data_IF_043697016905
#
_entry.id   IF_043697016905
#
_cell.length_a   1.000
_cell.length_b   1.000
_cell.length_c   1.000
_cell.angle_alpha   90.00
_cell.angle_beta   90.00
_cell.angle_gamma   90.00
#
_symmetry.space_group_name_H-M   'P 1'
#
loop_
_entity.id
_entity.type
_entity.pdbx_description
1 polymer ?
#
# COMPACT_ATOMS: atom_id res chain seq x y z
N UNK A 1 2.20 -2.42 25.06
CA UNK A 1 2.08 -0.90 24.59
C UNK A 1 3.55 -0.62 24.91
N UNK A 2 4.93 -0.76 23.96
CA UNK A 2 5.47 0.57 24.37
C UNK A 2 6.19 0.05 22.84
N UNK A 3 5.79 1.25 21.78
CA UNK A 3 6.67 1.21 20.43
C UNK A 3 7.76 2.28 20.60
N UNK A 4 8.85 1.87 20.90
CA UNK A 4 9.96 3.10 21.20
C UNK A 4 10.94 2.98 19.97
N UNK A 5 9.81 4.26 18.85
CA UNK A 5 10.55 4.40 17.77
C UNK A 5 11.84 5.23 18.25
N UNK A 6 12.95 4.64 18.22
CA UNK A 6 14.11 5.45 18.59
C UNK A 6 15.04 5.50 17.59
N UNK A 7 15.27 6.65 17.17
CA UNK A 7 16.09 7.80 16.43
C UNK A 7 16.73 7.03 15.13
N UNK A 8 16.41 6.85 13.98
CA UNK A 8 17.28 7.27 12.56
C UNK A 8 16.72 8.55 12.04
N UNK A 9 17.78 9.12 12.08
CA UNK A 9 18.67 10.25 10.94
C UNK A 9 19.01 11.63 11.32
N UNK A 10 20.14 11.58 11.81
CA UNK A 10 21.23 12.76 12.20
C UNK A 10 21.36 12.89 10.59
N UNK A 11 20.95 14.34 9.61
CA UNK A 11 21.56 14.74 8.94
C UNK A 11 22.69 14.97 8.82
N UNK A 12 23.90 14.91 8.02
CA UNK A 12 25.57 15.05 7.30
C UNK A 12 24.74 15.71 6.22
N UNK A 13 25.56 16.97 5.71
CA UNK A 13 25.32 18.28 4.23
C UNK A 13 26.47 17.57 3.30
N UNK A 14 25.53 17.08 2.53
CA UNK A 14 26.28 16.59 1.26
C UNK A 14 26.42 17.49 0.23
N UNK A 15 27.93 18.26 0.14
CA UNK A 15 28.38 18.94 -0.16
C UNK A 15 28.16 18.99 -2.33
N UNK A 16 27.82 19.63 -2.99
CA UNK A 16 27.38 19.59 -4.11
C UNK A 16 28.21 18.70 -5.37
N UNK A 17 27.63 17.59 -5.64
CA UNK A 17 27.86 17.36 -7.24
C UNK A 17 26.71 17.33 -7.94
N UNK A 18 26.26 17.99 -8.81
CA UNK A 18 24.98 18.06 -9.77
C UNK A 18 24.37 16.64 -10.29
N UNK A 19 23.83 15.46 -9.59
CA UNK A 19 23.24 14.90 -9.45
C UNK A 19 22.02 15.00 -10.44
N UNK A 20 22.08 14.93 -12.18
CA UNK A 20 20.86 14.70 -13.23
C UNK A 20 20.12 13.83 -12.36
N UNK A 21 19.01 14.30 -11.81
CA UNK A 21 18.02 13.72 -11.15
C UNK A 21 17.21 12.94 -12.72
N UNK A 22 17.67 11.58 -12.61
CA UNK A 22 16.95 10.99 -13.64
C UNK A 22 15.06 11.30 -13.61
N UNK A 23 14.31 11.28 -14.43
CA UNK A 23 12.72 11.84 -14.61
C UNK A 23 12.47 10.05 -13.77
N UNK A 24 12.18 10.37 -12.84
CA UNK A 24 11.75 9.78 -11.89
C UNK A 24 10.71 9.15 -12.61
N UNK A 25 10.20 7.62 -13.15
CA UNK A 25 9.03 7.07 -13.61
C UNK A 25 7.86 7.47 -12.95
N UNK A 26 6.84 7.62 -13.30
CA UNK A 26 5.46 8.16 -12.85
C UNK A 26 5.30 7.49 -11.92
N UNK A 27 5.03 7.03 -10.66
CA UNK A 27 4.60 6.18 -9.77
C UNK A 27 3.44 5.48 -9.85
N UNK A 28 3.26 4.33 -9.85
CA UNK A 28 2.19 3.63 -10.43
C UNK A 28 0.88 3.83 -10.02
N UNK A 29 0.26 3.88 -10.73
CA UNK A 29 -1.31 4.49 -10.75
C UNK A 29 -2.13 3.24 -10.32
N UNK A 30 -2.97 3.45 -9.11
CA UNK A 30 -3.67 2.53 -8.70
C UNK A 30 -5.56 2.59 -9.26
N UNK A 31 -5.95 1.73 -9.42
CA UNK A 31 -7.24 1.86 -10.03
C UNK A 31 -8.14 2.61 -9.02
N UNK A 32 -8.55 3.50 -9.26
CA UNK A 32 -9.77 4.59 -8.10
C UNK A 32 -10.88 3.74 -7.62
N UNK A 33 -11.04 2.37 -7.96
CA UNK A 33 -11.83 1.29 -7.06
C UNK A 33 -11.19 -0.03 -6.72
N UNK A 34 -11.01 -0.61 -7.23
CA UNK A 34 -10.35 -1.71 -6.32
C UNK A 34 -8.52 -1.59 -5.98
N UNK A 35 -7.85 -0.22 -6.09
CA UNK A 35 -6.68 -0.49 -5.71
C UNK A 35 -5.44 -1.50 -6.66
N UNK A 36 -6.15 -1.76 -7.40
CA UNK A 36 -5.28 -2.72 -8.35
C UNK A 36 -4.29 -2.09 -9.47
N UNK A 37 -2.81 -2.36 -9.62
CA UNK A 37 -1.96 -1.32 -10.12
C UNK A 37 -2.68 -1.66 -11.90
N UNK A 38 -2.73 -0.17 -12.21
CA UNK A 38 -2.91 -0.21 -13.65
C UNK A 38 -1.79 -0.05 -14.84
N UNK A 39 -1.75 -0.46 -15.92
CA UNK A 39 -0.75 -0.87 -16.37
C UNK A 39 0.02 0.39 -16.85
N UNK A 40 1.02 0.30 -16.83
CA UNK A 40 1.98 1.41 -16.68
C UNK A 40 2.54 1.38 -18.69
N UNK A 41 1.91 1.78 -18.99
CA UNK A 41 1.60 1.84 -20.88
C UNK A 41 0.82 2.64 -21.74
N UNK A 42 1.09 4.12 -22.45
CA UNK A 42 0.82 4.11 -23.57
C UNK A 42 -0.78 4.64 -24.47
N UNK A 43 -1.56 5.37 -23.36
CA UNK A 43 -2.53 6.14 -24.16
C UNK A 43 -2.09 7.66 -24.48
N UNK A 44 -1.67 7.68 -25.59
CA UNK A 44 -1.81 9.86 -25.87
C UNK A 44 -3.11 9.89 -26.12
N UNK A 45 -3.35 10.64 -24.84
CA UNK A 45 -4.87 10.50 -24.32
C UNK A 45 -5.07 11.16 -23.23
N UNK A 46 -6.41 10.73 -22.45
CA UNK A 46 -6.55 10.23 -21.21
C UNK A 46 -6.27 9.75 -20.39
N UNK A 47 -5.55 9.85 -19.21
CA UNK A 47 -5.02 9.11 -18.25
C UNK A 47 -5.97 8.00 -17.43
N UNK A 48 -5.75 6.62 -17.75
CA UNK A 48 -6.45 5.77 -17.27
C UNK A 48 -6.96 5.43 -15.70
N UNK A 49 -8.38 6.05 -14.71
CA UNK A 49 -8.28 5.86 -13.49
C UNK A 49 -9.07 4.57 -13.46
N UNK A 50 -9.40 3.76 -13.79
CA UNK A 50 -10.10 2.38 -13.33
C UNK A 50 -9.56 1.50 -14.18
N UNK A 51 -9.47 0.01 -13.86
CA UNK A 51 -8.96 -0.97 -14.36
C UNK A 51 -10.18 -1.73 -15.38
N UNK A 52 -11.04 -1.10 -15.47
CA UNK A 52 -12.18 -2.09 -16.36
C UNK A 52 -13.49 -0.94 -15.90
N UNK A 53 -14.25 -1.38 -17.04
CA UNK A 53 -15.67 -1.17 -17.07
C UNK A 53 -16.66 -1.34 -15.40
N UNK A 54 -16.34 -2.29 -14.74
CA UNK A 54 -16.80 -3.00 -13.76
C UNK A 54 -16.28 -2.08 -12.53
N UNK A 55 -15.39 -1.60 -12.12
CA UNK A 55 -14.82 -0.99 -11.52
C UNK A 55 -15.40 0.98 -11.72
N UNK A 56 -15.34 0.95 -13.13
CA UNK A 56 -15.90 2.31 -12.77
C UNK A 56 -17.50 2.54 -12.67
N UNK A 57 -18.42 1.44 -13.04
CA UNK A 57 -19.56 1.98 -12.72
C UNK A 57 -19.89 1.82 -10.87
N UNK A 58 -19.41 0.54 -10.50
CA UNK A 58 -19.21 0.59 -8.83
C UNK A 58 -19.07 1.96 -8.55
N UNK A 59 -17.47 2.95 -8.79
CA UNK A 59 -17.21 3.87 -8.24
C UNK A 59 -18.04 4.72 -8.95
N UNK A 60 -19.27 4.66 -9.66
CA UNK A 60 -20.18 5.94 -10.02
C UNK A 60 -21.10 5.79 -8.42
N UNK A 61 -22.27 4.73 -8.44
CA UNK A 61 -22.41 4.20 -7.65
C UNK A 61 -22.53 4.50 -6.16
N UNK A 62 -21.33 3.93 -5.54
CA UNK A 62 -20.58 4.57 -4.82
C UNK A 62 -20.82 6.12 -4.70
N UNK A 63 -20.30 7.08 -5.37
CA UNK A 63 -20.44 8.34 -5.50
C UNK A 63 -21.99 8.79 -5.14
N UNK A 64 -22.88 8.37 -5.50
CA UNK A 64 -24.12 8.54 -6.03
C UNK A 64 -24.60 8.22 -4.81
N UNK A 65 -24.28 7.11 -4.18
CA UNK A 65 -24.94 7.53 -2.80
C UNK A 65 -24.25 7.43 -1.48
N UNK A 66 -23.31 8.43 -1.57
CA UNK A 66 -22.68 9.11 -0.54
C UNK A 66 -23.58 10.07 -0.70
N UNK A 67 -23.25 10.67 -2.03
CA UNK A 67 -24.04 12.54 -2.24
C UNK A 67 -25.40 12.11 -1.59
N UNK A 68 -25.98 11.19 -1.49
CA UNK A 68 -27.60 11.02 -1.37
C UNK A 68 -27.26 11.06 0.39
N UNK A 69 -25.90 10.23 0.96
CA UNK A 69 -26.43 9.86 2.11
C UNK A 69 -25.87 11.59 3.12
N UNK A 70 -25.63 12.46 2.39
CA UNK A 70 -25.07 13.61 3.00
C UNK A 70 -23.17 13.72 3.76
N UNK A 71 -22.98 12.46 3.27
CA UNK A 71 -21.24 11.65 4.17
C UNK A 71 -20.64 12.90 2.94
N UNK A 72 -19.32 13.21 3.63
CA UNK A 72 -17.91 13.68 2.74
C UNK A 72 -17.77 13.01 1.36
N UNK A 73 -16.70 13.70 0.44
CA UNK A 73 -16.82 12.56 -0.73
C UNK A 73 -15.78 11.94 -0.50
N UNK A 74 -14.71 12.02 0.39
CA UNK A 74 -13.88 11.63 0.96
C UNK A 74 -13.68 9.96 1.97
N UNK A 75 -15.01 10.29 2.21
CA UNK A 75 -15.46 9.67 3.54
C UNK A 75 -15.51 7.98 2.98
N UNK A 76 -14.78 6.67 3.83
CA UNK A 76 -14.80 6.03 3.54
C UNK A 76 -15.62 5.15 4.83
N UNK A 77 -16.52 4.01 4.05
CA UNK A 77 -17.91 3.78 5.18
C UNK A 77 -17.33 2.05 5.15
N UNK A 78 -16.92 1.50 6.30
CA UNK A 78 -16.42 0.19 6.14
C UNK A 78 -17.33 -0.19 7.73
N UNK A 79 -18.24 -1.41 7.33
CA UNK A 79 -18.45 -2.72 8.05
C UNK A 79 -17.65 -2.96 9.22
N UNK A 80 -18.47 -3.17 10.55
CA UNK A 80 -17.71 -3.51 11.54
C UNK A 80 -16.55 -4.88 11.53
N UNK A 81 -16.97 -5.34 10.44
CA UNK A 81 -16.71 -6.70 9.45
C UNK A 81 -15.53 -6.26 8.79
N UNK A 82 -15.83 -5.66 7.81
CA UNK A 82 -14.36 -5.10 6.99
C UNK A 82 -13.58 -4.24 7.92
N UNK A 83 -13.92 -3.39 9.37
CA UNK A 83 -12.84 -2.96 9.99
C UNK A 83 -12.10 -4.61 10.70
N UNK A 84 -12.96 -5.48 11.16
CA UNK A 84 -12.41 -6.42 11.92
C UNK A 84 -11.30 -7.05 11.13
N UNK A 85 -11.66 -7.39 9.66
CA UNK A 85 -10.82 -8.28 8.74
C UNK A 85 -9.25 -7.27 8.58
N UNK A 86 -9.53 -5.82 8.22
CA UNK A 86 -8.22 -5.48 8.05
C UNK A 86 -7.80 -5.52 9.82
N UNK A 87 -8.30 -4.92 10.46
CA UNK A 87 -7.48 -5.29 11.79
C UNK A 87 -6.58 -6.53 12.01
N UNK A 88 -7.44 -7.71 11.65
CA UNK A 88 -6.85 -9.17 11.42
C UNK A 88 -5.38 -9.13 10.81
N UNK A 89 -5.88 -8.77 9.36
CA UNK A 89 -4.34 -8.93 8.40
C UNK A 89 -3.00 -7.99 9.00
N UNK A 90 -3.53 -6.89 9.57
CA UNK A 90 -2.67 -5.46 9.81
C UNK A 90 -1.72 -6.72 11.09
N UNK A 91 -2.69 -7.02 12.01
CA UNK A 91 -1.88 -8.34 13.12
C UNK A 91 -0.93 -8.81 12.53
N UNK A 92 -1.59 -9.85 11.64
CA UNK A 92 -0.77 -10.82 10.82
C UNK A 92 0.19 -10.46 9.87
N UNK A 93 0.36 -9.10 9.63
CA UNK A 93 1.58 -8.95 8.77
C UNK A 93 2.34 -8.26 9.52
N UNK A 94 2.06 -7.70 11.34
CA UNK A 94 2.90 -7.67 12.35
C UNK A 94 4.21 -8.74 12.73
N UNK A 95 3.07 -9.83 12.97
CA UNK A 95 3.47 -11.24 13.55
C UNK A 95 4.45 -11.63 12.31
N UNK A 96 4.13 -11.86 11.17
CA UNK A 96 4.88 -12.32 10.06
C UNK A 96 6.55 -11.50 10.51
N UNK A 97 6.15 -9.66 10.44
CA UNK A 97 7.77 -9.28 10.66
C UNK A 97 8.24 -9.55 11.73
N UNK A 98 7.55 -9.78 13.18
CA UNK A 98 8.33 -9.95 14.46
C UNK A 98 8.84 -11.72 13.97
N UNK A 99 8.57 -12.49 13.21
CA UNK A 99 8.78 -13.87 13.13
C UNK A 99 10.42 -13.79 12.14
N UNK A 100 10.35 -12.89 11.22
CA UNK A 100 11.65 -12.42 10.56
C UNK A 100 13.38 -11.79 11.52
N UNK A 101 12.07 -10.91 12.59
CA UNK A 101 13.46 -10.63 13.62
C UNK A 101 14.03 -11.46 14.50
N UNK A 102 12.44 -12.21 14.64
CA UNK A 102 13.24 -13.52 15.39
C UNK A 102 14.10 -14.35 15.12
N UNK A 103 14.17 -14.88 13.62
CA UNK A 103 14.39 -15.91 12.68
C UNK A 103 16.16 -15.49 12.60
N UNK A 104 16.30 -14.25 12.42
CA UNK A 104 17.82 -13.39 11.96
C UNK A 104 18.13 -13.39 13.80
N UNK A 105 17.66 -12.95 14.97
CA UNK A 105 18.00 -13.34 15.82
C UNK A 105 18.63 -14.31 16.33
N UNK A 106 18.12 -15.69 15.93
CA UNK A 106 18.59 -16.88 16.06
C UNK A 106 19.52 -17.59 14.75
N UNK A 107 19.87 -16.62 14.27
CA UNK A 107 21.13 -16.92 13.27
C UNK A 107 20.62 -17.60 11.76
N UNK A 108 19.11 -17.51 11.62
CA UNK A 108 18.49 -18.32 10.64
C UNK A 108 19.46 -17.84 9.31
N UNK A 109 19.36 -18.84 7.94
CA UNK A 109 20.05 -18.93 7.27
C UNK A 109 19.50 -17.62 5.92
N UNK A 110 20.18 -17.02 5.27
CA UNK A 110 20.24 -15.83 4.43
C UNK A 110 18.63 -16.22 3.27
N UNK A 111 18.65 -17.24 2.85
CA UNK A 111 17.59 -18.08 2.15
C UNK A 111 16.21 -18.30 3.12
N UNK A 112 16.61 -18.63 4.55
CA UNK A 112 15.03 -18.51 5.46
C UNK A 112 14.67 -17.27 5.15
N UNK A 113 15.36 -16.41 5.71
CA UNK A 113 15.25 -15.09 6.12
C UNK A 113 14.51 -14.22 4.81
N UNK A 114 14.94 -14.40 3.90
CA UNK A 114 14.39 -14.01 2.00
C UNK A 114 12.98 -14.56 2.26
N UNK A 115 12.76 -15.59 2.62
CA UNK A 115 11.80 -16.42 1.82
C UNK A 115 10.40 -15.79 2.94
N UNK A 116 11.01 -15.49 4.53
CA UNK A 116 10.21 -14.84 5.31
C UNK A 116 9.56 -13.23 4.48
N UNK A 117 10.66 -12.77 4.57
CA UNK A 117 10.58 -11.54 4.27
C UNK A 117 9.48 -11.41 2.55
N UNK A 118 9.55 -12.16 1.72
CA UNK A 118 8.66 -12.49 0.66
C UNK A 118 7.47 -12.71 0.79
N UNK A 119 7.21 -13.34 1.97
CA UNK A 119 5.70 -13.39 2.90
C UNK A 119 4.98 -12.20 3.59
N UNK A 120 6.23 -11.43 4.13
CA UNK A 120 5.63 -10.03 4.62
C UNK A 120 5.31 -9.48 3.02
N UNK A 121 5.91 -9.30 1.80
CA UNK A 121 5.47 -8.62 0.84
C UNK A 121 4.83 -8.81 0.11
N UNK A 122 4.14 -10.43 0.20
CA UNK A 122 2.75 -10.13 -0.26
C UNK A 122 1.93 -10.49 0.63
N UNK A 123 1.36 -10.11 2.38
CA UNK A 123 0.66 -9.70 3.07
C UNK A 123 0.67 -8.53 2.33
N UNK A 124 1.73 -7.46 2.58
CA UNK A 124 1.96 -5.94 2.40
C UNK A 124 0.40 -5.29 1.51
N UNK A 125 0.92 -6.52 -0.17
CA UNK A 125 0.36 -6.15 -1.32
C UNK A 125 -0.83 -6.52 -1.42
N UNK A 126 -1.52 -7.15 -0.99
CA UNK A 126 -2.29 -7.63 -0.58
C UNK A 126 -3.70 -6.57 0.20
N UNK A 127 -2.77 -6.60 1.18
CA UNK A 127 -3.30 -5.06 2.42
C UNK A 127 -3.44 -3.99 0.57
N UNK A 128 -2.72 -3.23 0.39
CA UNK A 128 -2.85 -2.49 -0.52
C UNK A 128 -3.78 -2.48 -1.32
N UNK A 129 -4.67 -3.44 -1.64
CA UNK A 129 -5.68 -3.44 -2.48
C UNK A 129 -6.78 -3.36 -1.74
N UNK A 130 -6.99 -3.40 -0.74
CA UNK A 130 -8.18 -2.70 0.29
C UNK A 130 -8.29 -1.37 0.39
N UNK A 131 -9.82 -1.30 -0.50
CA UNK A 131 -9.85 0.43 -0.71
C UNK A 131 -11.69 0.85 -0.66
#
# INVERSE_FOLDING_TARGET
MVCRVRDLAEHAPLTGDELVVPRRPSAPKHCGWCGRRLPEGGNVGRRRRYCGQSCRQRAYERRTALQRSGLPEDAVVLSDTEIAALQDRLFQLRCAAEDIVTAAEDGAAAGELRTLAQEIVHAAKDLEQLR
#
